data_IF_223712793961
#
_entry.id   IF_223712793961
#
_cell.length_a   1.000
_cell.length_b   1.000
_cell.length_c   1.000
_cell.angle_alpha   90.00
_cell.angle_beta   90.00
_cell.angle_gamma   90.00
#
_symmetry.space_group_name_H-M   'P 1'
#
loop_
_entity.id
_entity.type
_entity.pdbx_description
1 polymer ?
#
# COMPACT_ATOMS: atom_id res chain seq x y z
N UNK A 1 19.13 -24.55 -5.15
CA UNK A 1 19.75 -23.38 -4.00
C UNK A 1 18.20 -22.54 -3.54
N UNK A 2 17.59 -22.08 -4.21
CA UNK A 2 16.13 -21.75 -3.00
C UNK A 2 15.64 -22.86 -1.99
N UNK A 3 15.17 -23.91 -2.76
CA UNK A 3 14.46 -25.12 -2.08
C UNK A 3 15.51 -25.86 -0.70
N UNK A 4 16.94 -25.49 -1.18
CA UNK A 4 17.96 -26.04 -0.07
C UNK A 4 18.26 -25.05 0.95
N UNK A 5 18.25 -24.16 1.00
CA UNK A 5 18.21 -23.05 1.64
C UNK A 5 16.82 -23.14 2.58
N UNK A 6 15.96 -23.30 1.95
CA UNK A 6 14.42 -23.64 3.17
C UNK A 6 14.51 -24.75 3.62
N UNK A 7 15.12 -25.96 3.40
CA UNK A 7 14.97 -27.36 3.75
C UNK A 7 16.43 -26.97 4.87
N UNK A 8 17.05 -26.38 4.72
CA UNK A 8 17.88 -26.37 5.81
C UNK A 8 17.88 -25.27 6.64
N UNK A 9 16.67 -24.05 6.74
CA UNK A 9 16.51 -23.43 7.85
C UNK A 9 14.74 -24.54 8.41
N UNK A 10 14.01 -24.91 7.75
CA UNK A 10 13.05 -26.27 8.28
C UNK A 10 14.22 -27.10 9.17
N UNK A 11 15.54 -28.09 9.05
CA UNK A 11 15.89 -28.45 9.68
C UNK A 11 16.95 -28.11 10.77
N UNK A 12 16.65 -26.75 11.39
CA UNK A 12 16.94 -26.03 12.24
C UNK A 12 16.39 -25.35 12.73
N UNK A 13 15.21 -25.89 12.67
CA UNK A 13 13.11 -25.24 13.80
C UNK A 13 13.34 -23.46 12.95
N UNK A 14 14.40 -23.38 12.37
CA UNK A 14 13.78 -21.79 12.35
C UNK A 14 12.86 -21.09 11.14
N UNK A 15 11.85 -20.54 11.25
CA UNK A 15 10.95 -20.13 10.62
C UNK A 15 11.31 -19.23 9.55
N UNK A 16 10.21 -19.53 8.35
CA UNK A 16 10.62 -18.57 7.53
C UNK A 16 9.41 -17.95 7.19
N UNK A 17 9.83 -16.64 7.96
CA UNK A 17 8.56 -15.63 6.93
C UNK A 17 8.80 -14.53 5.30
N UNK A 18 7.93 -15.08 4.52
CA UNK A 18 7.92 -14.97 3.15
C UNK A 18 7.74 -13.62 2.86
N UNK A 19 8.21 -12.64 2.56
CA UNK A 19 8.35 -11.43 2.71
C UNK A 19 8.55 -10.72 1.35
N UNK A 20 8.62 -9.54 1.11
CA UNK A 20 9.58 -8.65 0.25
C UNK A 20 10.42 -7.89 0.32
N UNK A 21 11.71 -7.80 -0.44
CA UNK A 21 12.69 -7.14 -0.29
C UNK A 21 12.50 -5.68 0.61
N UNK A 22 13.58 -5.98 2.15
CA UNK A 22 13.24 -5.13 2.59
C UNK A 22 14.03 -3.68 1.99
N UNK A 23 13.76 -2.80 1.33
CA UNK A 23 14.38 -1.34 1.00
C UNK A 23 14.05 0.08 1.61
N UNK A 24 14.74 0.62 2.57
CA UNK A 24 15.22 1.43 3.35
C UNK A 24 15.33 1.41 5.17
N UNK A 25 15.24 2.38 5.24
CA UNK A 25 16.16 2.69 6.57
C UNK A 25 15.13 1.98 7.89
N UNK A 26 15.03 1.42 8.92
CA UNK A 26 13.89 0.77 10.09
C UNK A 26 13.54 2.14 10.31
N UNK A 27 12.52 2.06 11.17
CA UNK A 27 11.28 0.99 11.36
C UNK A 27 10.28 0.93 10.26
N UNK A 28 10.45 0.23 8.90
CA UNK A 28 9.30 0.12 8.06
C UNK A 28 8.76 -1.23 8.24
N UNK A 29 7.11 -1.46 8.21
CA UNK A 29 6.92 -2.53 8.00
C UNK A 29 7.43 -3.85 7.30
N UNK A 30 7.25 -5.21 7.78
CA UNK A 30 7.65 -6.31 6.97
C UNK A 30 6.13 -7.07 6.49
N UNK A 31 5.92 -6.81 5.49
CA UNK A 31 4.76 -7.29 4.43
C UNK A 31 4.99 -8.51 3.97
N UNK A 32 4.04 -9.50 4.15
CA UNK A 32 4.29 -10.62 3.46
C UNK A 32 3.62 -11.04 1.96
N UNK A 33 4.86 -11.32 1.12
CA UNK A 33 4.48 -11.72 -0.21
C UNK A 33 3.48 -12.40 -0.47
N UNK A 34 2.16 -11.58 -0.59
CA UNK A 34 0.62 -12.35 -0.84
C UNK A 34 0.83 -12.28 -2.54
N UNK A 35 1.66 -11.92 -3.07
CA UNK A 35 1.99 -12.62 -5.09
C UNK A 35 2.11 -13.85 -5.08
N UNK A 36 2.41 -14.17 -4.31
CA UNK A 36 3.55 -16.07 -4.25
C UNK A 36 3.04 -16.59 -3.22
N UNK A 37 2.55 -15.96 -1.85
CA UNK A 37 2.17 -16.88 -0.77
C UNK A 37 0.90 -16.02 -0.42
N UNK A 38 -0.54 -16.61 -1.47
CA UNK A 38 -1.60 -15.65 -0.96
C UNK A 38 -2.46 -16.25 0.44
N UNK A 39 -1.97 -17.44 0.90
CA UNK A 39 -2.69 -18.27 2.06
C UNK A 39 -2.18 -17.45 3.40
N UNK A 40 -2.86 -17.54 4.12
CA UNK A 40 -3.06 -16.58 5.38
C UNK A 40 -2.52 -17.57 6.64
N UNK A 41 -3.26 -18.82 6.15
CA UNK A 41 -2.35 -19.67 6.64
C UNK A 41 -1.43 -19.90 7.36
N UNK A 42 0.04 -19.83 6.20
CA UNK A 42 1.11 -19.99 6.13
C UNK A 42 1.61 -18.69 6.80
N UNK A 43 1.28 -17.34 6.55
CA UNK A 43 1.48 -16.47 7.72
C UNK A 43 1.11 -17.23 8.70
N UNK A 44 0.00 -17.22 9.68
CA UNK A 44 -0.31 -17.64 10.57
C UNK A 44 0.20 -18.63 11.52
N UNK A 45 0.88 -19.43 10.60
CA UNK A 45 1.97 -20.54 11.10
C UNK A 45 3.32 -20.12 11.03
N UNK A 46 3.39 -19.38 10.48
CA UNK A 46 4.96 -18.52 10.90
C UNK A 46 4.65 -17.60 12.25
N UNK A 47 3.66 -16.37 12.47
CA UNK A 47 3.68 -16.08 13.26
C UNK A 47 3.58 -16.86 14.38
N UNK A 48 2.59 -18.12 14.80
CA UNK A 48 2.46 -19.30 15.79
C UNK A 48 3.91 -19.48 16.35
N UNK A 49 4.62 -20.07 15.25
CA UNK A 49 5.76 -20.93 15.18
C UNK A 49 7.15 -19.97 15.63
N UNK A 50 6.54 -18.64 15.85
CA UNK A 50 7.28 -17.03 16.22
C UNK A 50 6.92 -16.96 17.67
N UNK A 51 6.44 -17.44 18.21
CA UNK A 51 5.47 -17.58 19.76
C UNK A 51 4.60 -16.27 19.73
N UNK A 52 3.74 -16.16 18.59
CA UNK A 52 2.52 -14.75 18.56
C UNK A 52 1.70 -15.67 18.90
N UNK A 53 0.94 -14.99 19.81
CA UNK A 53 -0.43 -15.58 20.36
C UNK A 53 -1.34 -14.54 20.36
N UNK A 54 -1.43 -13.51 19.34
CA UNK A 54 -2.62 -12.11 19.30
C UNK A 54 -1.74 -12.24 17.79
N UNK A 55 -3.00 -11.58 16.97
CA UNK A 55 -3.06 -11.17 16.02
C UNK A 55 -4.16 -10.35 15.64
N UNK A 56 -3.91 -8.93 14.76
CA UNK A 56 -4.73 -7.90 14.86
C UNK A 56 -5.61 -8.77 13.62
N UNK A 57 -6.96 -8.29 13.35
CA UNK A 57 -7.64 -8.70 12.01
C UNK A 57 -8.00 -7.42 11.89
N UNK A 58 -8.28 -6.51 10.93
CA UNK A 58 -8.85 -5.86 10.22
C UNK A 58 -9.54 -6.22 8.66
N UNK A 59 -10.49 -5.71 8.25
CA UNK A 59 -11.21 -5.97 7.30
C UNK A 59 -12.15 -4.70 6.95
N UNK A 60 -12.32 -4.29 5.31
CA UNK A 60 -12.90 -3.06 5.07
C UNK A 60 -13.87 -3.61 4.01
N UNK A 61 -15.14 -3.17 4.47
CA UNK A 61 -15.67 -3.11 3.62
C UNK A 61 -15.67 -1.52 2.62
N UNK A 62 -16.30 -2.03 1.19
CA UNK A 62 -15.98 -1.29 0.21
C UNK A 62 -17.46 -0.61 0.29
N UNK A 63 -17.41 0.95 0.13
CA UNK A 63 -18.68 1.54 0.41
C UNK A 63 -18.77 2.83 -0.79
N UNK A 64 -20.43 3.46 -1.10
CA UNK A 64 -20.64 4.50 -1.36
C UNK A 64 -19.69 5.58 -1.46
N UNK A 65 -19.79 5.96 0.01
CA UNK A 65 -18.71 7.29 0.58
C UNK A 65 -17.44 7.07 -0.33
N UNK A 66 -16.80 6.04 -0.14
CA UNK A 66 -15.35 5.86 -0.71
C UNK A 66 -15.36 6.59 -2.45
N UNK A 67 -16.11 5.92 -2.80
CA UNK A 67 -16.57 6.45 -4.66
C UNK A 67 -16.78 7.90 -4.44
N UNK A 68 -17.99 8.51 -4.02
CA UNK A 68 -18.37 9.91 -3.35
C UNK A 68 -16.89 10.83 -3.00
N UNK A 69 -16.75 11.06 -2.37
CA UNK A 69 -15.05 11.20 -1.70
C UNK A 69 -14.19 11.31 -2.72
N UNK A 70 -13.70 10.59 -3.85
CA UNK A 70 -13.02 10.20 -4.52
C UNK A 70 -13.59 10.87 -5.56
N UNK A 71 -14.63 11.09 -6.27
CA UNK A 71 -15.65 12.29 -7.11
C UNK A 71 -15.22 13.45 -6.88
N UNK A 72 -15.73 13.82 -5.37
CA UNK A 72 -15.36 15.26 -5.08
C UNK A 72 -14.05 15.95 -5.22
N UNK A 73 -13.08 14.55 -4.98
CA UNK A 73 -11.69 14.93 -4.99
C UNK A 73 -10.80 15.38 -6.12
N UNK A 74 -11.74 14.37 -7.05
CA UNK A 74 -11.69 14.56 -8.52
C UNK A 74 -12.08 15.90 -9.26
N UNK A 75 -13.44 16.38 -8.61
CA UNK A 75 -14.03 17.54 -9.10
C UNK A 75 -12.85 19.13 -8.81
N UNK A 76 -12.29 18.90 -7.66
CA UNK A 76 -11.34 20.04 -7.17
C UNK A 76 -9.88 19.98 -7.66
N UNK A 77 -9.54 18.40 -8.57
CA UNK A 77 -8.01 18.13 -8.83
C UNK A 77 -7.92 18.86 -10.29
N UNK A 78 -6.40 19.37 -10.35
CA UNK A 78 -5.77 19.63 -11.25
C UNK A 78 -5.53 19.10 -12.36
N UNK A 79 -6.72 17.40 -12.79
CA UNK A 79 -6.63 16.23 -13.54
C UNK A 79 -7.05 17.44 -14.88
N UNK A 80 -6.42 16.70 -15.72
CA UNK A 80 -6.95 17.49 -17.02
C UNK A 80 -8.24 16.95 -17.67
N UNK A 81 -9.18 17.82 -18.09
CA UNK A 81 -10.38 17.92 -18.38
C UNK A 81 -11.12 16.35 -19.38
N UNK A 82 -10.69 16.07 -20.35
CA UNK A 82 -10.06 14.85 -21.11
C UNK A 82 -9.96 13.70 -20.02
N UNK A 83 -9.31 13.40 -19.40
CA UNK A 83 -8.50 12.44 -18.40
C UNK A 83 -9.27 12.48 -17.38
N UNK A 84 -10.30 13.44 -16.55
CA UNK A 84 -11.43 13.38 -15.73
C UNK A 84 -12.72 12.93 -15.87
N UNK A 85 -13.44 12.95 -17.21
CA UNK A 85 -13.96 12.34 -17.75
C UNK A 85 -13.95 10.94 -17.59
N UNK A 86 -13.06 10.19 -17.60
CA UNK A 86 -12.27 8.88 -17.76
C UNK A 86 -12.53 8.05 -16.21
N UNK A 87 -12.09 9.15 -15.39
CA UNK A 87 -11.79 8.69 -14.38
C UNK A 87 -13.01 8.50 -13.64
N UNK A 88 -14.12 9.87 -13.62
CA UNK A 88 -14.88 10.02 -13.30
C UNK A 88 -16.32 8.69 -13.88
N UNK A 89 -16.28 8.40 -14.74
CA UNK A 89 -16.89 7.20 -15.24
C UNK A 89 -16.25 6.00 -14.82
N UNK A 90 -15.01 5.79 -14.59
CA UNK A 90 -14.82 4.38 -13.74
C UNK A 90 -15.26 4.44 -12.36
N UNK A 91 -15.00 5.49 -11.95
CA UNK A 91 -15.43 5.60 -10.45
C UNK A 91 -16.94 4.93 -9.76
N UNK A 92 -17.49 5.61 -11.22
CA UNK A 92 -18.80 5.40 -11.08
C UNK A 92 -19.40 3.98 -11.33
N UNK A 93 -18.15 2.96 -12.31
CA UNK A 93 -18.19 1.61 -12.49
C UNK A 93 -18.34 0.84 -11.28
N UNK A 94 -17.21 1.76 -10.27
CA UNK A 94 -16.87 0.86 -9.18
C UNK A 94 -17.55 0.78 -8.11
N UNK A 95 -18.68 1.69 -8.18
CA UNK A 95 -19.91 1.81 -6.97
C UNK A 95 -20.53 0.40 -7.21
N UNK A 96 -20.81 -0.58 -8.20
CA UNK A 96 -21.13 -2.01 -8.25
C UNK A 96 -20.32 -3.06 -6.87
N UNK A 97 -19.60 -2.16 -6.67
CA UNK A 97 -18.87 -3.17 -5.49
C UNK A 97 -19.00 -2.72 -3.94
N UNK A 98 -19.86 -1.57 -3.80
CA UNK A 98 -20.59 -1.10 -2.89
C UNK A 98 -21.39 -2.36 -1.77
N UNK A 99 -20.83 -2.18 -0.48
CA UNK A 99 -21.05 -3.71 0.40
C UNK A 99 -20.15 -4.96 0.32
N UNK A 100 -19.16 -5.08 -0.80
CA UNK A 100 -18.16 -6.54 -0.74
C UNK A 100 -17.38 -5.91 0.09
N UNK A 101 -16.30 -6.61 0.76
CA UNK A 101 -15.26 -6.87 1.28
C UNK A 101 -14.25 -6.49 0.48
N UNK A 102 -13.00 -5.09 0.55
CA UNK A 102 -12.42 -4.31 -0.63
C UNK A 102 -10.59 -5.14 0.26
N UNK A 103 -10.69 -5.28 1.27
CA UNK A 103 -9.21 -5.48 1.95
C UNK A 103 -9.68 -6.54 3.64
N UNK A 104 -8.33 -7.60 3.57
CA UNK A 104 -8.35 -8.27 4.58
C UNK A 104 -6.62 -8.25 5.47
N UNK A 105 -6.71 -7.71 5.73
CA UNK A 105 -5.37 -7.27 6.82
C UNK A 105 -5.36 -8.11 8.31
N UNK A 106 -4.13 -8.83 8.06
CA UNK A 106 -3.78 -9.72 9.38
C UNK A 106 -2.51 -9.31 9.80
N UNK A 107 -2.32 -8.67 11.18
CA UNK A 107 -0.70 -8.19 11.65
C UNK A 107 -0.49 -8.27 13.35
N UNK A 108 0.60 -8.46 13.05
CA UNK A 108 0.75 -8.91 14.63
C UNK A 108 3.02 -7.86 15.23
N UNK A 109 3.08 -7.81 16.12
CA UNK A 109 4.40 -7.25 16.72
C UNK A 109 4.96 -8.34 16.76
N UNK A 110 6.76 -8.33 16.81
CA UNK A 110 7.67 -9.55 17.11
C UNK A 110 9.06 -8.72 16.86
N UNK A 111 9.12 -8.26 18.17
CA UNK A 111 10.66 -7.68 18.35
C UNK A 111 10.57 -6.16 17.80
N UNK A 112 9.91 -5.38 17.83
CA UNK A 112 9.62 -4.06 17.86
C UNK A 112 9.12 -4.07 16.28
N UNK A 113 9.08 -5.02 15.73
CA UNK A 113 8.38 -5.30 14.22
C UNK A 113 7.21 -5.09 13.65
N UNK A 114 6.20 -4.69 13.27
CA UNK A 114 5.36 -5.01 12.64
C UNK A 114 4.95 -6.03 11.55
N UNK A 115 4.58 -7.16 11.15
CA UNK A 115 4.59 -7.91 10.00
C UNK A 115 2.96 -7.82 9.52
N UNK A 116 2.99 -7.52 8.63
CA UNK A 116 1.20 -7.49 7.77
C UNK A 116 1.39 -8.53 6.63
N UNK A 117 0.33 -8.95 6.76
CA UNK A 117 -0.53 -9.94 5.68
C UNK A 117 -1.35 -9.22 5.19
N UNK A 118 -1.79 -8.78 3.82
CA UNK A 118 -2.85 -8.01 3.58
C UNK A 118 -3.10 -7.91 2.22
N UNK A 119 -4.16 -8.47 2.03
CA UNK A 119 -5.12 -8.50 0.49
C UNK A 119 -6.27 -8.34 0.11
N UNK A 120 -5.84 -7.36 -0.84
CA UNK A 120 -6.69 -6.13 -1.79
C UNK A 120 -7.41 -6.72 -2.48
N UNK A 121 -8.69 -6.68 -3.04
CA UNK A 121 -9.41 -7.05 -4.35
C UNK A 121 -8.06 -5.87 -5.55
N UNK A 122 -7.98 -6.59 -6.71
CA UNK A 122 -7.95 -6.14 -7.98
C UNK A 122 -8.66 -4.48 -8.10
N UNK A 123 -9.84 -4.09 -8.11
CA UNK A 123 -11.10 -3.27 -7.77
C UNK A 123 -10.92 -2.10 -6.96
N UNK A 124 -10.30 -2.53 -6.00
CA UNK A 124 -9.87 -1.86 -4.30
C UNK A 124 -8.41 -1.00 -5.08
N UNK A 125 -7.62 -1.76 -5.21
CA UNK A 125 -6.42 -1.40 -5.80
C UNK A 125 -6.54 -0.11 -6.50
N UNK A 126 -7.30 -0.67 -7.99
CA UNK A 126 -7.76 0.57 -9.01
C UNK A 126 -8.43 1.69 -8.73
N UNK A 127 -9.15 1.65 -7.40
CA UNK A 127 -9.84 2.78 -6.62
C UNK A 127 -8.59 3.67 -6.34
N UNK A 128 -7.35 2.92 -5.19
CA UNK A 128 -6.44 3.22 -4.55
C UNK A 128 -5.58 4.36 -5.74
N UNK A 129 -5.17 3.50 -6.94
CA UNK A 129 -4.40 4.07 -8.09
C UNK A 129 -5.03 4.98 -8.54
N UNK A 130 -6.65 5.35 -8.68
CA UNK A 130 -7.08 6.42 -9.09
C UNK A 130 -7.00 7.63 -8.23
N UNK A 131 -7.00 7.00 -6.78
CA UNK A 131 -7.30 8.45 -5.65
C UNK A 131 -5.42 8.78 -5.47
N UNK A 132 -4.57 8.03 -5.78
CA UNK A 132 -3.21 8.52 -5.47
C UNK A 132 -2.66 9.59 -7.25
N UNK A 133 -3.26 9.12 -8.24
CA UNK A 133 -3.06 10.05 -9.16
C UNK A 133 -4.04 11.41 -9.00
N UNK A 134 -5.20 11.44 -8.58
CA UNK A 134 -5.63 12.89 -8.13
C UNK A 134 -5.08 13.53 -7.26
N UNK A 135 -4.39 13.02 -6.12
CA UNK A 135 -3.42 13.41 -5.06
C UNK A 135 -2.49 14.06 -5.63
N UNK A 136 -1.74 13.29 -6.22
CA UNK A 136 -0.32 13.93 -7.16
C UNK A 136 -0.67 15.14 -7.97
N UNK A 137 -1.78 15.09 -8.52
CA UNK A 137 -2.22 16.23 -9.63
C UNK A 137 -2.05 17.93 -8.75
N UNK A 138 -2.38 17.54 -7.82
CA UNK A 138 -2.07 18.73 -6.79
C UNK A 138 -0.83 19.41 -6.61
N UNK A 139 -0.10 18.38 -6.55
CA UNK A 139 1.44 18.72 -5.88
C UNK A 139 2.18 19.20 -7.37
N UNK A 140 1.42 19.02 -8.52
CA UNK A 140 2.21 19.48 -10.28
C UNK A 140 2.31 20.64 -9.93
N UNK A 141 1.21 21.95 -9.10
CA UNK A 141 1.15 23.03 -9.54
C UNK A 141 2.53 23.85 -7.87
N UNK A 142 2.67 23.26 -6.98
CA UNK A 142 3.82 23.95 -6.09
C UNK A 142 5.44 23.78 -6.61
N UNK A 143 5.78 23.04 -7.61
CA UNK A 143 6.93 23.04 -7.98
C UNK A 143 7.76 24.32 -8.82
N UNK A 144 6.73 25.14 -9.70
CA UNK A 144 6.76 26.17 -10.19
C UNK A 144 7.06 28.26 -9.76
N UNK A 145 6.96 27.48 -8.45
CA UNK A 145 7.04 28.89 -7.73
C UNK A 145 9.00 28.97 -6.86
N UNK A 146 10.26 27.93 -7.17
CA UNK A 146 11.08 28.32 -6.98
C UNK A 146 11.57 29.20 -7.85
N UNK A 147 10.99 30.42 -7.99
CA UNK A 147 11.58 31.85 -8.81
C UNK A 147 13.65 31.75 -9.24
N UNK A 148 13.75 32.05 -10.67
CA UNK A 148 15.04 32.29 -10.87
C UNK A 148 15.98 32.66 -9.48
N UNK A 149 16.73 32.11 -8.75
CA UNK A 149 17.55 33.02 -8.09
C UNK A 149 18.84 33.91 -8.69
N UNK A 150 18.26 34.93 -8.76
CA UNK A 150 19.04 36.17 -9.90
C UNK A 150 19.87 36.65 -8.69
N UNK A 151 21.22 36.32 -8.71
CA UNK A 151 22.18 37.38 -9.01
C UNK A 151 23.09 37.49 -7.69
N UNK A 152 23.95 36.78 -7.21
CA UNK A 152 25.05 37.50 -7.39
C UNK A 152 25.82 38.39 -5.87
N UNK A 153 26.31 37.93 -5.33
CA UNK A 153 27.37 38.82 -4.34
C UNK A 153 28.54 37.65 -3.96
N UNK A 154 29.44 37.52 -4.81
CA UNK A 154 30.78 37.63 -4.33
C UNK A 154 31.50 38.52 -4.10
N UNK A 155 31.92 38.63 -2.38
CA UNK A 155 32.80 40.03 -1.67
C UNK A 155 33.80 39.11 -0.72
N UNK A 156 35.11 38.64 -1.60
CA UNK A 156 36.14 38.67 -0.49
C UNK A 156 36.44 39.88 -0.19
N UNK A 157 36.36 39.25 1.79
CA UNK A 157 37.62 39.99 2.47
C UNK A 157 37.54 39.22 3.56
#
# INVERSE_FOLDING_TARGET
MRSEIQAYLESRGIVVFHGYPRAGDPPAPVFWDTDRYPDYHMFLAAAEAAGVRLVTLYAREFTEDMIEDALEQLDSSDVPNDEQRAVEQRLRELRRYAGFTCQIELSFDLANRVYIFDLRTDWYDELSEMQDRIDDSYSEEEDEDEGPLSGGYYSKN
#
